data_IF_223448129946
#
_entry.id   IF_223448129946
#
_cell.length_a   1.000
_cell.length_b   1.000
_cell.length_c   1.000
_cell.angle_alpha   90.00
_cell.angle_beta   90.00
_cell.angle_gamma   90.00
#
_symmetry.space_group_name_H-M   'P 1'
#
loop_
_entity.id
_entity.type
_entity.pdbx_description
1 polymer ?
#
# COMPACT_ATOMS: atom_id res chain seq x y z
N UNK A 1 1.10 -4.11 7.13
CA UNK A 1 0.75 -3.26 5.97
C UNK A 1 1.91 -1.79 6.16
N UNK A 2 2.41 -1.39 5.60
CA UNK A 2 2.79 -0.34 5.60
C UNK A 2 2.34 0.74 4.25
N UNK A 3 1.95 2.41 4.47
CA UNK A 3 1.86 3.26 3.45
C UNK A 3 2.57 4.44 4.10
N UNK A 4 2.96 5.53 2.88
CA UNK A 4 3.75 6.42 3.01
C UNK A 4 2.79 7.59 3.99
N UNK A 5 3.26 7.78 4.74
CA UNK A 5 2.39 9.44 5.86
C UNK A 5 2.40 10.35 4.46
N UNK A 6 1.14 11.45 4.99
CA UNK A 6 0.45 11.89 4.40
C UNK A 6 1.45 13.06 3.87
N UNK A 7 2.75 13.40 4.82
CA UNK A 7 3.42 14.51 4.73
C UNK A 7 4.31 14.42 3.15
N UNK A 8 4.29 12.83 2.90
CA UNK A 8 5.13 13.40 2.13
C UNK A 8 4.60 13.12 0.50
N UNK A 9 3.66 13.45 0.47
CA UNK A 9 2.61 14.21 -1.14
C UNK A 9 1.46 13.16 -0.97
N UNK A 10 1.23 12.53 -0.65
CA UNK A 10 -0.02 11.26 -0.57
C UNK A 10 -1.44 12.41 -0.36
N UNK A 11 -2.17 12.04 -1.31
CA UNK A 11 -3.29 12.42 -0.92
C UNK A 11 -4.15 11.67 0.19
N UNK A 12 -4.74 12.81 1.35
CA UNK A 12 -5.84 11.65 1.85
C UNK A 12 -6.80 10.99 1.80
N UNK A 13 -7.14 10.13 0.69
CA UNK A 13 -7.78 9.71 -0.06
C UNK A 13 -8.90 8.62 0.99
N UNK A 14 -10.04 8.52 0.68
CA UNK A 14 -10.71 7.68 1.58
C UNK A 14 -10.83 6.19 1.33
N UNK A 15 -10.44 5.94 0.43
CA UNK A 15 -10.49 4.00 0.51
C UNK A 15 -9.29 4.12 0.74
N UNK A 16 -8.07 4.87 0.85
CA UNK A 16 -6.66 4.43 1.83
C UNK A 16 -7.40 4.42 3.22
N UNK A 17 -8.02 5.65 3.62
CA UNK A 17 -8.89 5.10 5.09
C UNK A 17 -9.43 4.11 5.46
N UNK A 18 -10.29 4.13 4.74
CA UNK A 18 -11.09 2.74 4.84
C UNK A 18 -10.17 1.38 4.73
N UNK A 19 -9.31 1.39 3.86
CA UNK A 19 -8.16 -0.07 3.80
C UNK A 19 -7.53 -0.21 5.38
N UNK A 20 -7.34 1.60 5.51
CA UNK A 20 -6.18 1.05 7.02
C UNK A 20 -7.24 1.05 7.98
N UNK A 21 -8.70 1.48 8.12
CA UNK A 21 -9.40 0.83 9.12
C UNK A 21 -9.38 -0.33 9.35
N UNK A 22 -10.14 -1.40 7.95
CA UNK A 22 -9.80 -2.66 7.93
C UNK A 22 -8.61 -3.38 7.85
N UNK A 23 -7.58 -2.98 7.64
CA UNK A 23 -6.49 -3.53 8.08
C UNK A 23 -6.21 -3.65 9.60
N UNK A 24 -6.53 -2.71 10.06
CA UNK A 24 -6.45 -2.67 11.90
C UNK A 24 -7.23 -3.56 12.29
N UNK A 25 -8.41 -3.80 12.27
CA UNK A 25 -10.07 -4.48 12.75
C UNK A 25 -9.47 -5.86 12.46
N UNK A 26 -9.05 -6.28 11.15
CA UNK A 26 -8.52 -7.57 11.10
C UNK A 26 -7.14 -7.98 11.58
N UNK A 27 -6.71 -6.80 12.55
CA UNK A 27 -5.42 -7.21 13.61
C UNK A 27 -4.08 -7.17 12.36
N UNK A 28 -4.01 -6.61 11.42
CA UNK A 28 -2.55 -6.32 10.75
C UNK A 28 -2.08 -5.30 11.56
N UNK A 29 -0.46 -5.27 11.27
CA UNK A 29 0.11 -4.36 11.43
C UNK A 29 0.27 -2.81 10.87
N UNK A 30 -0.38 -1.79 11.11
CA UNK A 30 -0.67 -0.61 10.06
C UNK A 30 0.82 0.42 10.58
N UNK A 31 1.42 0.76 9.33
CA UNK A 31 2.24 1.50 9.82
C UNK A 31 2.66 2.90 8.88
N UNK A 32 2.32 3.98 8.71
CA UNK A 32 2.46 5.03 8.48
C UNK A 32 4.15 5.34 8.26
N UNK A 33 4.40 5.05 7.31
CA UNK A 33 6.17 5.66 7.62
C UNK A 33 6.40 6.30 6.05
N UNK A 34 8.10 6.85 6.02
CA UNK A 34 8.74 6.84 4.87
C UNK A 34 8.55 5.67 4.36
N UNK A 35 8.97 5.27 3.20
CA UNK A 35 9.08 4.17 2.34
C UNK A 35 10.16 4.64 1.11
N UNK A 36 11.10 3.87 0.79
CA UNK A 36 11.76 4.17 0.00
C UNK A 36 11.54 2.75 -1.08
N UNK A 37 12.30 3.20 -2.16
CA UNK A 37 12.61 1.69 -3.16
C UNK A 37 12.93 0.80 -3.17
N UNK A 38 13.48 0.53 -1.74
CA UNK A 38 14.06 -0.64 -1.18
C UNK A 38 12.80 -1.63 -0.40
N UNK A 39 12.18 -0.65 0.31
CA UNK A 39 10.74 -1.36 0.95
C UNK A 39 10.32 -1.54 -0.14
N UNK A 40 9.88 -1.16 -1.62
CA UNK A 40 9.07 -1.45 -1.98
C UNK A 40 9.41 -2.87 -3.42
N UNK A 41 11.03 -2.88 -3.39
CA UNK A 41 11.33 -4.04 -3.85
C UNK A 41 11.61 -5.66 -3.10
N UNK A 42 11.63 -5.22 -1.69
CA UNK A 42 11.75 -6.19 -0.26
C UNK A 42 10.22 -6.66 -0.04
N UNK A 43 9.03 -6.13 -0.36
CA UNK A 43 7.59 -6.16 0.16
C UNK A 43 7.17 -7.68 -0.65
N UNK A 44 6.62 -8.43 0.45
CA UNK A 44 6.12 -9.77 -0.16
C UNK A 44 4.97 -9.29 -1.34
N UNK A 45 4.25 -8.61 -0.65
CA UNK A 45 3.07 -7.40 -1.86
C UNK A 45 2.99 -6.37 -1.70
N UNK A 46 1.95 -5.76 -2.38
CA UNK A 46 2.00 -4.15 -2.91
C UNK A 46 1.34 -4.14 -3.72
N UNK A 47 0.07 -3.25 -3.34
CA UNK A 47 -1.44 -2.58 -3.88
C UNK A 47 -1.71 -1.00 -4.16
N UNK A 48 -2.06 -0.36 -4.58
CA UNK A 48 -2.75 0.72 -4.79
C UNK A 48 -4.35 0.95 -4.41
N UNK A 49 -4.67 1.81 -3.86
CA UNK A 49 -5.92 2.64 -3.60
C UNK A 49 -6.58 3.34 -4.63
N UNK A 50 -7.95 3.79 -4.75
CA UNK A 50 -8.31 4.96 -5.10
C UNK A 50 -9.40 4.52 -5.58
N UNK A 51 -10.49 5.81 -5.80
CA UNK A 51 -11.93 5.42 -5.52
C UNK A 51 -12.44 4.91 -6.74
N UNK A 52 -11.89 4.82 -8.24
CA UNK A 52 -12.07 4.31 -9.32
C UNK A 52 -11.90 2.59 -9.19
N UNK A 53 -10.90 2.07 -8.78
CA UNK A 53 -10.54 0.97 -9.07
C UNK A 53 -10.32 0.20 -7.50
N UNK A 54 -10.62 0.57 -6.38
CA UNK A 54 -10.77 0.65 -5.03
C UNK A 54 -9.25 0.08 -4.69
N UNK A 55 -8.98 -1.57 -4.70
CA UNK A 55 -7.59 -2.14 -4.36
C UNK A 55 -7.10 -2.49 -5.68
N UNK A 56 -5.77 -2.46 -6.07
CA UNK A 56 -4.92 -2.28 -7.43
C UNK A 56 -3.55 -3.40 -6.89
N UNK A 57 -3.32 -4.95 -7.29
CA UNK A 57 -2.40 -5.12 -6.26
C UNK A 57 -1.28 -4.40 -7.93
N UNK A 58 -0.22 -4.68 -6.91
CA UNK A 58 1.08 -4.13 -8.10
C UNK A 58 1.66 -5.19 -7.72
N UNK A 59 1.89 -6.23 -9.18
CA UNK A 59 2.64 -7.52 -9.13
C UNK A 59 3.93 -7.29 -9.38
N UNK A 60 4.60 -5.94 -9.98
CA UNK A 60 5.86 -5.73 -10.83
C UNK A 60 6.09 -4.09 -10.77
N UNK A 61 7.14 -3.72 -10.41
CA UNK A 61 7.84 -2.65 -10.26
C UNK A 61 9.23 -2.41 -10.72
N UNK A 62 9.56 -1.55 -11.79
CA UNK A 62 11.02 -1.64 -12.72
C UNK A 62 11.07 -3.39 -13.01
N UNK A 63 10.58 -3.83 -13.72
CA UNK A 63 10.56 -5.14 -13.99
C UNK A 63 11.11 -6.06 -12.79
N UNK A 64 11.10 -5.99 -11.80
CA UNK A 64 11.09 -6.69 -10.55
C UNK A 64 9.83 -7.50 -10.14
N UNK A 65 9.32 -8.47 -10.28
CA UNK A 65 8.31 -8.95 -9.58
C UNK A 65 8.08 -8.93 -7.95
N UNK A 66 6.74 -8.24 -7.84
CA UNK A 66 6.74 -8.11 -6.33
C UNK A 66 6.01 -9.07 -5.57
N UNK A 67 4.57 -9.69 -6.20
CA UNK A 67 3.59 -10.59 -5.75
C UNK A 67 3.28 -11.49 -6.65
N UNK A 68 1.81 -12.29 -6.61
CA UNK A 68 1.48 -12.76 -7.53
C UNK A 68 -0.06 -12.04 -7.71
N UNK A 69 -0.24 -11.05 -6.61
CA UNK A 69 -1.41 -10.26 -6.55
C UNK A 69 -2.93 -10.99 -5.89
N UNK A 70 -2.55 -11.97 -4.83
CA UNK A 70 -3.73 -12.55 -4.39
C UNK A 70 -3.78 -12.51 -3.03
#
# INVERSE_FOLDING_TARGET
>A
LKTPRLTEGALPGVTRWATLELAHESGLRVKETVLGLHDLYNADECFLTGTGAEIVPVISIDGRQIGDGK
#
